data_IF_053619083629
#
_entry.id   IF_053619083629
#
_cell.length_a   1.000
_cell.length_b   1.000
_cell.length_c   1.000
_cell.angle_alpha   90.00
_cell.angle_beta   90.00
_cell.angle_gamma   90.00
#
_symmetry.space_group_name_H-M   'P 1'
#
loop_
_entity.id
_entity.type
_entity.pdbx_description
1 polymer ?
#
# COMPACT_ATOMS: atom_id res chain seq x y z
N UNK A 1 7.64 11.90 18.88
CA UNK A 1 6.82 11.53 17.48
C UNK A 1 5.49 11.23 17.60
N UNK A 2 4.69 11.19 16.43
CA UNK A 2 3.25 11.27 16.72
C UNK A 2 3.01 9.88 16.54
N UNK A 3 1.62 9.96 17.47
CA UNK A 3 0.94 8.60 17.92
C UNK A 3 0.15 8.38 16.65
N UNK A 4 0.32 7.00 16.81
CA UNK A 4 -0.46 6.44 15.31
C UNK A 4 -2.32 6.84 15.37
N UNK A 5 -2.93 7.79 16.50
CA UNK A 5 -4.06 8.10 16.34
C UNK A 5 -4.12 9.97 16.23
N UNK A 6 -2.86 10.48 16.16
CA UNK A 6 -2.61 11.71 15.71
C UNK A 6 -2.50 11.86 14.21
N UNK A 7 -1.65 10.90 13.21
CA UNK A 7 -1.37 10.16 12.33
C UNK A 7 -2.69 9.97 11.54
N UNK A 8 -3.56 9.23 12.22
CA UNK A 8 -4.85 9.06 11.63
C UNK A 8 -5.72 10.09 11.61
N UNK A 9 -5.92 10.77 12.66
CA UNK A 9 -6.12 11.91 12.85
C UNK A 9 -6.29 13.14 11.74
N UNK A 10 -5.32 13.10 11.47
CA UNK A 10 -4.32 14.22 10.48
C UNK A 10 -4.85 13.82 8.97
N UNK A 11 -4.89 12.33 8.80
CA UNK A 11 -5.30 12.17 7.90
C UNK A 11 -6.68 12.29 7.68
N UNK A 12 -7.65 12.36 7.77
CA UNK A 12 -8.86 13.10 8.31
C UNK A 12 -9.23 13.86 7.92
N UNK A 13 -8.72 14.67 8.67
CA UNK A 13 -8.34 16.40 8.50
C UNK A 13 -8.19 16.72 6.84
N UNK A 14 -7.36 16.15 6.19
CA UNK A 14 -7.10 16.31 5.10
C UNK A 14 -7.93 15.72 4.12
N UNK A 15 -8.55 14.43 4.32
CA UNK A 15 -9.63 14.24 3.68
C UNK A 15 -10.82 14.99 3.21
N UNK A 16 -11.01 15.93 3.91
CA UNK A 16 -12.63 16.47 4.29
C UNK A 16 -12.76 17.69 2.95
N UNK A 17 -11.86 17.69 2.23
CA UNK A 17 -12.08 19.24 1.24
C UNK A 17 -12.23 18.50 0.04
N UNK A 18 -13.75 18.21 -0.39
CA UNK A 18 -14.36 18.45 -2.20
C UNK A 18 -13.49 17.72 -3.01
N UNK A 19 -12.64 16.72 -2.90
CA UNK A 19 -12.04 16.26 -4.23
C UNK A 19 -12.14 14.55 -3.50
N UNK A 20 -13.11 13.79 -4.42
CA UNK A 20 -12.73 12.14 -4.63
C UNK A 20 -11.35 12.26 -4.42
N UNK A 21 -10.91 11.25 -3.00
CA UNK A 21 -9.66 10.57 -2.91
C UNK A 21 -9.57 9.06 -3.41
N UNK A 22 -9.25 8.99 -4.43
CA UNK A 22 -8.87 7.63 -4.61
C UNK A 22 -7.87 7.15 -3.55
N UNK A 23 -8.47 6.27 -2.57
CA UNK A 23 -7.61 5.56 -1.33
C UNK A 23 -7.09 4.10 -1.91
N UNK A 24 -6.25 4.28 -2.57
CA UNK A 24 -5.55 2.64 -2.42
C UNK A 24 -5.17 1.91 -1.49
N UNK A 25 -5.65 0.56 -1.09
CA UNK A 25 -4.85 0.21 0.13
C UNK A 25 -3.48 -1.05 -0.31
N UNK A 26 -2.61 -0.20 0.63
CA UNK A 26 -1.38 -1.14 0.17
C UNK A 26 -1.02 -2.61 0.99
N UNK A 27 -1.23 -3.42 0.68
CA UNK A 27 -1.32 -4.60 2.03
C UNK A 27 0.38 -5.23 1.05
N UNK A 28 0.86 -5.46 2.31
CA UNK A 28 2.27 -6.61 1.78
C UNK A 28 2.50 -8.16 2.71
N UNK A 29 2.35 -8.29 1.75
CA UNK A 29 2.82 -9.97 2.53
C UNK A 29 4.60 -10.49 2.22
N UNK A 30 4.66 -11.12 3.21
CA UNK A 30 6.20 -11.40 3.86
C UNK A 30 5.98 -13.02 3.41
N UNK A 31 6.58 -13.31 2.04
CA UNK A 31 7.02 -14.46 1.42
C UNK A 31 8.58 -14.98 1.82
N UNK A 32 8.65 -15.89 1.53
CA UNK A 32 9.77 -16.66 1.35
C UNK A 32 10.61 -16.54 0.12
N UNK A 33 11.79 -16.83 -0.10
CA UNK A 33 12.69 -16.82 -0.90
C UNK A 33 12.45 -17.97 -2.19
N UNK A 34 11.64 -18.60 -1.31
CA UNK A 34 11.02 -19.90 -2.88
C UNK A 34 9.59 -19.79 -3.36
N UNK A 35 8.54 -18.40 -2.93
CA UNK A 35 7.45 -18.21 -3.20
C UNK A 35 7.51 -17.80 -4.67
N UNK A 36 6.35 -18.58 -5.36
CA UNK A 36 6.74 -17.88 -6.96
C UNK A 36 6.35 -16.93 -6.87
N UNK A 37 5.43 -15.73 -5.99
CA UNK A 37 4.89 -14.70 -6.30
C UNK A 37 5.84 -13.56 -5.38
N UNK A 38 7.14 -14.15 -5.12
CA UNK A 38 8.00 -13.25 -4.33
C UNK A 38 8.37 -12.38 -6.17
N UNK A 39 8.33 -10.66 -5.58
CA UNK A 39 8.78 -9.88 -6.31
C UNK A 39 8.10 -9.32 -7.51
N UNK A 40 6.44 -9.84 -7.09
CA UNK A 40 5.20 -9.24 -7.83
C UNK A 40 4.27 -8.93 -7.13
N UNK A 41 3.08 -8.16 -7.68
CA UNK A 41 2.04 -7.33 -6.87
C UNK A 41 0.82 -7.69 -7.78
N UNK A 42 0.16 -7.69 -6.92
CA UNK A 42 -1.38 -7.93 -7.56
C UNK A 42 -2.72 -6.86 -7.04
N UNK A 43 -2.96 -6.34 -7.76
CA UNK A 43 -4.30 -5.33 -7.82
C UNK A 43 -5.42 -6.58 -7.19
N UNK A 44 -5.83 -6.33 -6.14
CA UNK A 44 -7.23 -7.01 -5.54
C UNK A 44 -7.74 -6.10 -6.20
N UNK A 45 -8.90 -5.80 -6.95
CA UNK A 45 -10.59 -5.32 -7.43
C UNK A 45 -11.71 -5.96 -6.80
N UNK A 46 -11.47 -7.42 -7.07
CA UNK A 46 -12.56 -8.42 -6.82
C UNK A 46 -12.83 -8.57 -5.49
N UNK A 47 -14.10 -7.75 -5.01
CA UNK A 47 -14.83 -8.18 -3.98
C UNK A 47 -14.51 -7.54 -2.67
N UNK A 48 -13.29 -6.16 -2.79
CA UNK A 48 -13.30 -4.91 -1.91
C UNK A 48 -13.74 -4.01 -2.14
N UNK A 49 -14.47 -3.27 -1.05
CA UNK A 49 -14.91 -1.76 -1.39
C UNK A 49 -14.40 -0.79 -1.70
N UNK A 50 -12.49 -1.32 -1.36
CA UNK A 50 -11.71 -0.05 -2.31
C UNK A 50 -10.71 -0.72 -2.84
N UNK A 51 -9.63 -0.32 -4.05
CA UNK A 51 -9.03 -1.36 -4.67
C UNK A 51 -7.88 -1.73 -3.76
N UNK A 52 -7.15 -2.48 -3.72
CA UNK A 52 -6.05 -2.97 -2.69
C UNK A 52 -5.05 -3.64 -4.09
N UNK A 53 -3.69 -2.87 -3.30
CA UNK A 53 -2.60 -3.90 -4.17
C UNK A 53 -1.79 -4.37 -3.29
N UNK A 54 -1.58 -6.03 -3.48
CA UNK A 54 -0.60 -6.97 -2.50
C UNK A 54 0.94 -6.94 -3.43
N UNK A 55 1.59 -6.65 -2.46
CA UNK A 55 2.72 -6.64 -2.42
C UNK A 55 3.19 -8.07 -1.86
N UNK A 56 4.05 -9.10 -2.79
CA UNK A 56 4.80 -10.09 -1.66
C UNK A 56 6.78 -9.96 -1.95
N UNK A 57 6.95 -10.06 -0.71
CA UNK A 57 8.33 -9.03 -0.49
C UNK A 57 9.12 -10.47 0.53
N UNK A 58 10.04 -10.71 0.67
CA UNK A 58 11.03 -11.22 1.09
C UNK A 58 11.80 -9.96 2.05
N UNK A 59 11.64 -9.04 1.67
CA UNK A 59 12.36 -8.01 2.86
C UNK A 59 11.69 -6.11 2.32
N UNK A 60 12.21 -6.06 3.05
CA UNK A 60 11.86 -4.13 3.19
C UNK A 60 12.13 -2.88 1.96
N UNK A 61 13.36 -3.47 1.88
CA UNK A 61 13.96 -2.69 0.36
C UNK A 61 13.66 -3.41 -0.52
N UNK A 62 12.97 -5.17 -0.91
CA UNK A 62 12.25 -5.26 -1.58
C UNK A 62 10.74 -4.91 -2.16
N UNK A 63 10.13 -4.41 -0.91
CA UNK A 63 8.57 -4.08 -0.64
C UNK A 63 9.05 -2.68 -1.27
N UNK A 64 10.01 -1.63 -1.12
CA UNK A 64 10.19 -0.16 -1.17
C UNK A 64 10.32 -0.59 -3.06
N UNK A 65 11.16 -1.10 -3.43
CA UNK A 65 11.49 -1.60 -5.04
C UNK A 65 10.37 -1.59 -6.06
N UNK A 66 9.48 -2.78 -5.35
CA UNK A 66 7.78 -3.07 -6.04
C UNK A 66 7.00 -1.71 -5.83
N UNK A 67 6.75 -1.82 -4.60
CA UNK A 67 6.19 0.23 -4.24
C UNK A 67 6.56 1.38 -5.25
N UNK A 68 7.53 1.36 -5.42
CA UNK A 68 8.27 2.20 -6.66
C UNK A 68 7.91 1.98 -7.88
N UNK A 69 8.36 0.60 -8.28
CA UNK A 69 7.68 0.25 -9.62
C UNK A 69 6.18 0.66 -9.85
N UNK A 70 5.14 -0.18 -8.74
CA UNK A 70 3.48 0.36 -8.89
C UNK A 70 3.28 2.06 -8.90
N UNK A 71 3.54 3.04 -8.18
CA UNK A 71 3.68 3.75 -8.12
C UNK A 71 4.64 4.67 -8.27
N UNK A 72 5.14 5.14 -9.00
CA UNK A 72 6.38 5.89 -9.13
C UNK A 72 5.61 7.48 -8.94
N UNK A 73 6.62 7.76 -7.52
CA UNK A 73 6.35 9.30 -7.25
C UNK A 73 5.33 9.40 -6.14
N UNK A 74 4.58 8.62 -5.00
CA UNK A 74 4.35 8.62 -4.05
C UNK A 74 4.97 9.75 -2.90
N UNK A 75 6.09 10.13 -3.35
CA UNK A 75 6.99 10.77 -2.06
C UNK A 75 6.17 12.14 -1.73
#
# INVERSE_FOLDING_TARGET
MPTLKERLTRLEAKTTATTPIDIEFHIVSVVTSEDERRGTWYRNTEYLPYPCTTFYAASVAEFEALRDQHAPGLF
#
